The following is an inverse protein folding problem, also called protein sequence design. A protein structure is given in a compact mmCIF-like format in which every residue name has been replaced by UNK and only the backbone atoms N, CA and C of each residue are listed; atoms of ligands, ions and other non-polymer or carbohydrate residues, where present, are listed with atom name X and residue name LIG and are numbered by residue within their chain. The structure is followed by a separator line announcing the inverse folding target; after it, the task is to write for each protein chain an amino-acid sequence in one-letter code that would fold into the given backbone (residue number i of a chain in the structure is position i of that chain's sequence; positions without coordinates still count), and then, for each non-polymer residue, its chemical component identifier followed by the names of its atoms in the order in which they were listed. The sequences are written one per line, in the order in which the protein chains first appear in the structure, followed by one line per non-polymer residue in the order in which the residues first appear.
data_IF_090915560455
#
_entry.id   IF_090915560455
#
_cell.length_a   1.000
_cell.length_b   1.000
_cell.length_c   1.000
_cell.angle_alpha   90.00
_cell.angle_beta   90.00
_cell.angle_gamma   90.00
#
_symmetry.space_group_name_H-M   'P 1'
#
loop_
_entity.id
_entity.type
_entity.pdbx_description
1 polymer ?
#
# COMPACT_ATOMS: atom_id res chain seq x y z
N UNK A 1 -10.16 -15.73 25.51
CA UNK A 1 -9.20 -15.17 25.41
C UNK A 1 -8.87 -14.13 24.98
N UNK A 2 -8.53 -13.06 25.49
CA UNK A 2 -8.23 -11.30 25.11
C UNK A 2 -7.33 -11.70 23.89
N UNK A 3 -7.51 -11.23 22.84
CA UNK A 3 -6.40 -11.26 21.90
C UNK A 3 -6.08 -9.85 21.40
N UNK A 4 -4.37 -9.64 21.33
CA UNK A 4 -4.27 -8.27 21.52
C UNK A 4 -3.33 -7.69 20.07
N UNK A 5 -3.82 -7.08 19.60
CA UNK A 5 -3.98 -6.40 18.65
C UNK A 5 -2.71 -5.61 18.29
N UNK A 6 -1.79 -5.43 17.55
CA UNK A 6 -1.11 -4.16 17.36
C UNK A 6 -0.94 -3.83 16.12
N UNK A 7 -0.54 -2.30 15.80
CA UNK A 7 -0.72 -1.70 14.99
C UNK A 7 0.08 -0.27 15.64
N UNK A 8 0.75 0.66 13.88
CA UNK A 8 0.91 1.92 14.70
C UNK A 8 -0.18 2.72 14.98
N UNK A 9 0.52 3.64 15.74
CA UNK A 9 -0.36 4.98 16.63
C UNK A 9 -1.10 6.03 15.51
N UNK A 10 -1.12 5.86 14.21
CA UNK A 10 -1.56 7.23 13.38
C UNK A 10 -3.57 7.06 13.54
N UNK A 11 -3.87 7.05 13.41
CA UNK A 11 -5.26 7.48 12.92
C UNK A 11 -6.13 6.31 11.56
N UNK A 12 -4.80 6.87 10.78
CA UNK A 12 -5.81 5.53 9.97
C UNK A 12 -5.38 3.91 10.41
N UNK A 13 -4.22 3.83 11.00
CA UNK A 13 -4.02 2.33 11.73
C UNK A 13 -4.95 2.17 12.69
N UNK A 14 -5.02 2.73 13.65
CA UNK A 14 -5.96 2.43 14.77
C UNK A 14 -7.43 2.35 14.26
N UNK A 15 -7.69 3.14 13.13
CA UNK A 15 -8.85 2.80 12.80
C UNK A 15 -9.13 1.00 11.62
N UNK A 16 -7.44 0.65 10.95
CA UNK A 16 -7.54 -0.44 10.57
C UNK A 16 -7.42 -1.52 11.79
N UNK A 17 -6.84 -0.96 12.61
CA UNK A 17 -7.12 -2.41 13.82
C UNK A 17 -8.67 -2.36 14.59
N UNK A 18 -8.96 -1.47 14.61
CA UNK A 18 -10.11 -1.22 14.97
C UNK A 18 -11.20 -2.86 13.92
N UNK A 19 -11.67 -2.04 12.52
CA UNK A 19 -11.61 -3.12 11.44
C UNK A 19 -11.32 -4.90 11.32
N UNK A 20 -10.12 -5.41 11.87
CA UNK A 20 -9.65 -6.43 12.07
C UNK A 20 -10.49 -6.99 13.79
N UNK A 21 -10.20 -6.20 14.39
CA UNK A 21 -11.06 -6.16 16.16
C UNK A 21 -12.74 -6.36 16.27
N UNK A 22 -13.14 -6.06 15.17
CA UNK A 22 -14.67 -6.58 14.56
C UNK A 22 -14.72 -7.43 14.02
N UNK A 23 -13.34 -8.34 12.71
CA UNK A 23 -13.92 -9.02 12.90
C UNK A 23 -13.45 -10.46 13.99
N UNK A 24 -12.60 -10.50 14.94
CA UNK A 24 -12.14 -11.23 15.53
C UNK A 24 -13.35 -11.19 17.20
N UNK A 25 -13.92 -10.00 16.85
CA UNK A 25 -15.45 -10.25 18.25
C UNK A 25 -16.54 -11.12 17.18
N UNK A 26 -16.46 -10.38 15.69
CA UNK A 26 -17.54 -11.70 15.90
C UNK A 26 -17.17 -13.26 15.24
N UNK A 27 -15.80 -13.41 15.45
CA UNK A 27 -15.37 -14.82 15.71
C UNK A 27 -15.13 -14.96 17.37
N UNK A 28 -15.79 -14.69 18.27
CA UNK A 28 -16.02 -15.00 19.91
C UNK A 28 -14.76 -14.20 20.91
N UNK A 29 -13.75 -13.33 20.27
CA UNK A 29 -13.05 -12.95 20.69
C UNK A 29 -12.77 -11.88 21.48
N UNK A 30 -12.56 -11.56 22.62
CA UNK A 30 -12.88 -9.76 23.14
C UNK A 30 -11.03 -10.03 22.59
N UNK A 31 -11.06 -8.69 22.35
CA UNK A 31 -9.62 -7.85 21.55
C UNK A 31 -8.80 -6.66 22.70
N UNK A 32 -8.26 -6.42 22.75
CA UNK A 32 -7.33 -5.64 22.89
C UNK A 32 -6.72 -4.40 21.92
N UNK A 33 -5.89 -3.38 21.66
CA UNK A 33 -5.16 -2.64 20.80
C UNK A 33 -3.58 -2.42 21.79
N UNK A 34 -2.80 -2.32 20.68
CA UNK A 34 -1.25 -1.88 21.40
C UNK A 34 -0.73 -1.48 19.83
N UNK A 35 -1.02 0.07 20.77
CA UNK A 35 -0.17 1.02 19.84
C UNK A 35 1.06 0.58 19.88
N UNK A 36 2.08 0.87 18.61
CA UNK A 36 3.91 0.29 18.17
C UNK A 36 4.10 1.42 17.40
N UNK A 37 5.09 2.21 18.37
CA UNK A 37 5.94 3.59 17.70
C UNK A 37 7.20 2.99 16.93
N UNK A 38 6.70 2.77 15.70
CA UNK A 38 8.04 2.68 14.41
C UNK A 38 8.59 3.53 14.67
N UNK A 39 10.55 3.23 13.84
CA UNK A 39 11.43 3.92 13.36
C UNK A 39 10.67 5.03 12.15
N UNK A 40 9.81 4.50 11.42
CA UNK A 40 9.48 5.24 10.44
C UNK A 40 8.40 6.45 11.27
N UNK A 41 7.74 5.98 11.95
CA UNK A 41 7.12 7.24 12.89
C UNK A 41 7.49 8.30 13.52
N UNK A 42 8.74 7.66 13.88
CA UNK A 42 10.21 8.81 14.77
C UNK A 42 10.60 9.67 13.71
N UNK A 43 10.97 9.28 12.30
CA UNK A 43 12.19 9.33 11.38
C UNK A 43 10.60 10.68 10.57
N UNK A 44 10.55 11.96 10.14
CA UNK A 44 9.39 12.28 9.39
C UNK A 44 10.15 13.22 8.73
N UNK A 45 11.83 13.33 8.62
CA UNK A 45 12.39 14.09 8.00
C UNK A 45 13.54 13.75 6.67
N UNK A 46 13.71 12.33 6.92
CA UNK A 46 14.53 11.58 6.26
C UNK A 46 14.16 11.28 5.05
N UNK A 47 14.79 11.14 3.72
CA UNK A 47 14.13 11.14 2.18
C UNK A 47 13.61 9.29 2.13
N UNK A 48 13.06 9.00 1.69
CA UNK A 48 12.25 7.61 1.49
C UNK A 48 13.70 6.92 0.99
N UNK A 49 14.37 6.90 0.34
CA UNK A 49 15.67 6.50 0.08
C UNK A 49 16.35 5.91 1.20
N UNK A 50 16.58 6.80 2.25
CA UNK A 50 17.54 7.02 3.13
C UNK A 50 17.37 6.31 4.60
N UNK A 51 15.70 5.76 5.03
CA UNK A 51 15.07 5.45 5.53
C UNK A 51 15.12 3.75 5.76
N UNK A 52 15.61 3.32 4.36
CA UNK A 52 15.46 1.71 4.08
C UNK A 52 14.45 1.44 3.55
N UNK A 53 14.09 0.18 3.17
CA UNK A 53 13.13 -0.77 2.80
C UNK A 53 11.53 -0.69 3.28
N UNK A 54 10.73 -1.11 2.78
CA UNK A 54 8.99 -1.01 3.17
C UNK A 54 8.76 -1.46 5.01
N UNK A 55 10.07 -2.43 5.17
CA UNK A 55 10.00 -2.72 6.50
C UNK A 55 9.83 -2.15 7.68
N UNK A 56 10.19 -0.51 7.50
CA UNK A 56 10.26 0.96 8.09
C UNK A 56 9.40 0.85 9.15
N UNK A 57 7.61 0.60 8.53
CA UNK A 57 6.86 0.46 9.54
C UNK A 57 6.69 -1.19 9.73
N UNK A 58 6.79 -2.22 9.58
CA UNK A 58 6.48 -3.39 9.95
C UNK A 58 7.15 -4.18 10.96
N UNK A 59 8.77 -3.63 10.71
CA UNK A 59 9.68 -4.25 12.03
C UNK A 59 9.44 -4.37 12.99
N UNK A 60 8.78 -2.99 14.21
CA UNK A 60 8.56 -2.88 15.38
C UNK A 60 7.49 -3.97 15.96
N UNK A 61 6.49 -3.99 14.77
CA UNK A 61 4.96 -4.47 15.11
C UNK A 61 5.56 -6.20 14.75
N UNK A 62 6.38 -6.86 13.78
CA UNK A 62 7.07 -8.07 13.73
C UNK A 62 7.80 -8.63 14.90
N UNK A 63 8.54 -7.56 15.66
CA UNK A 63 9.28 -7.77 16.68
C UNK A 63 8.69 -7.99 18.26
N UNK A 64 7.18 -6.96 18.10
CA UNK A 64 6.19 -7.17 19.02
C UNK A 64 5.74 -8.58 19.06
N UNK A 65 5.26 -9.42 17.63
CA UNK A 65 4.64 -10.34 17.88
C UNK A 65 5.66 -11.31 17.76
N UNK A 66 6.62 -11.65 17.55
CA UNK A 66 7.55 -13.05 17.75
C UNK A 66 7.86 -12.61 19.07
N UNK A 67 7.82 -11.85 20.07
CA UNK A 67 7.92 -11.37 21.40
C UNK A 67 6.98 -11.63 22.12
N UNK A 68 5.63 -12.43 21.28
CA UNK A 68 4.51 -12.45 22.25
C UNK A 68 3.91 -10.93 23.41
N UNK A 69 4.45 -10.13 22.47
CA UNK A 69 3.65 -9.10 23.32
C UNK A 69 2.44 -8.39 22.71
N UNK A 70 1.78 -8.87 21.66
CA UNK A 70 0.51 -8.91 20.48
C UNK A 70 0.59 -10.49 20.25
N UNK A 71 -0.90 -10.66 20.03
CA UNK A 71 -1.20 -11.56 19.39
C UNK A 71 -1.38 -11.59 17.62
N UNK A 72 -1.86 -11.03 17.46
CA UNK A 72 -2.37 -9.91 15.76
C UNK A 72 -1.51 -9.10 15.63
N UNK A 73 -0.87 -8.59 14.38
CA UNK A 73 -0.22 -7.44 13.91
C UNK A 73 -1.37 -7.47 12.82
N UNK A 74 -1.60 -5.70 12.48
CA UNK A 74 -2.22 -5.35 11.47
C UNK A 74 -1.47 -4.43 10.09
N UNK A 75 -1.48 -4.72 9.33
CA UNK A 75 -0.96 -4.35 8.33
C UNK A 75 -1.59 -3.70 7.30
N UNK A 76 -1.33 -2.56 6.41
CA UNK A 76 -1.56 -2.44 5.15
C UNK A 76 -0.80 -3.05 4.49
N UNK A 77 -1.31 -4.17 3.64
CA UNK A 77 -0.80 -4.97 3.28
C UNK A 77 0.40 -4.66 1.47
N UNK A 78 0.01 -3.73 1.12
CA UNK A 78 1.05 -2.64 0.47
C UNK A 78 2.29 -2.63 1.37
N UNK A 79 2.37 -2.42 2.59
CA UNK A 79 3.42 -1.57 3.07
C UNK A 79 4.24 -2.73 3.46
N UNK A 80 4.13 -3.83 3.57
CA UNK A 80 4.77 -5.22 4.06
C UNK A 80 5.50 -5.30 2.94
N UNK A 81 6.95 -6.28 3.26
CA UNK A 81 8.09 -6.65 2.76
C UNK A 81 7.66 -7.27 1.72
N UNK A 82 8.37 -7.59 0.78
CA UNK A 82 7.87 -8.70 -0.34
C UNK A 82 8.63 -10.12 0.24
N UNK A 83 9.72 -10.13 1.35
CA UNK A 83 9.91 -11.55 2.10
C UNK A 83 8.96 -11.61 3.07
N UNK A 84 9.11 -12.85 3.67
CA UNK A 84 7.98 -13.29 4.78
C UNK A 84 9.55 -13.09 5.97
N UNK A 85 9.14 -12.56 7.25
CA UNK A 85 9.98 -12.74 8.27
C UNK A 85 9.81 -14.00 9.15
N UNK A 86 10.68 -14.64 9.52
CA UNK A 86 11.03 -16.01 9.46
C UNK A 86 9.96 -16.06 11.38
N UNK A 87 9.33 -17.07 10.90
CA UNK A 87 8.32 -17.31 12.78
C UNK A 87 7.18 -16.72 12.20
N UNK A 88 6.56 -15.89 11.25
CA UNK A 88 5.44 -15.04 11.29
C UNK A 88 4.61 -16.02 10.09
N UNK A 89 3.35 -15.43 9.41
CA UNK A 89 2.76 -15.73 8.43
C UNK A 89 1.66 -14.34 8.74
N UNK A 90 1.01 -14.54 7.12
CA UNK A 90 -0.07 -13.42 6.87
C UNK A 90 -0.84 -14.51 6.94
N UNK A 91 -2.01 -15.10 8.56
CA UNK A 91 -2.89 -15.61 8.50
C UNK A 91 -4.12 -15.13 7.69
N UNK A 92 -4.61 -14.32 7.47
CA UNK A 92 -5.77 -13.65 6.93
C UNK A 92 -5.39 -12.16 5.68
N UNK A 93 -6.07 -12.49 5.09
CA UNK A 93 -6.40 -11.31 4.49
C UNK A 93 -8.00 -10.56 4.40
N UNK A 94 -8.34 -9.60 4.50
CA UNK A 94 -9.69 -8.90 4.90
C UNK A 94 -10.01 -8.90 3.08
N UNK A 95 -11.13 -8.44 3.28
CA UNK A 95 -11.88 -8.34 2.39
C UNK A 95 -11.77 -7.05 1.75
N UNK A 96 -10.93 -6.89 0.26
CA UNK A 96 -10.46 -5.79 -0.27
C UNK A 96 -11.47 -4.87 -0.60
N UNK A 97 -10.61 -3.39 0.02
CA UNK A 97 -11.60 -2.09 -0.23
C UNK A 97 -10.95 -1.71 -1.25
N UNK A 98 -11.32 -0.40 -2.11
CA UNK A 98 -10.82 0.50 -3.28
C UNK A 98 -9.63 0.34 -3.68
N UNK A 99 -9.20 -0.03 -4.33
CA UNK A 99 -7.22 -0.08 -4.28
C UNK A 99 -7.39 1.22 -5.18
N UNK A 100 -7.84 1.54 -6.03
CA UNK A 100 -7.96 2.85 -7.07
C UNK A 100 -6.86 3.95 -6.31
N UNK A 101 -6.13 4.89 -6.51
CA UNK A 101 -5.79 6.50 -5.93
C UNK A 101 -6.79 7.37 -6.02
N UNK A 102 -6.84 8.43 -4.94
CA UNK A 102 -7.90 9.28 -5.06
C UNK A 102 -6.85 10.49 -5.71
N UNK A 103 -7.52 11.55 -6.53
CA UNK A 103 -7.54 12.71 -6.43
C UNK A 103 -8.04 13.80 -5.95
N UNK A 104 -7.69 14.57 -4.66
CA UNK A 104 -7.87 15.61 -3.78
C UNK A 104 -7.91 16.86 -4.42
N UNK A 105 -9.16 17.75 -4.36
CA UNK A 105 -8.55 19.18 -4.46
C UNK A 105 -8.88 19.54 -6.07
N UNK A 106 -8.99 18.16 -6.51
CA UNK A 106 -9.73 19.14 -8.10
C UNK A 106 -10.58 17.50 -8.52
N UNK A 107 -11.25 17.57 -9.70
CA UNK A 107 -12.10 16.42 -9.99
C UNK A 107 -11.63 16.11 -11.50
N UNK A 108 -10.50 16.33 -12.07
CA UNK A 108 -9.40 15.99 -12.81
C UNK A 108 -8.14 16.39 -12.97
N UNK A 109 -7.68 15.22 -13.77
CA UNK A 109 -6.34 15.46 -14.13
C UNK A 109 -6.10 16.70 -15.25
N UNK A 110 -5.48 17.82 -14.84
CA UNK A 110 -5.76 18.80 -16.29
C UNK A 110 -3.40 18.87 -16.60
N UNK A 111 -3.02 19.26 -17.62
CA UNK A 111 -2.17 19.98 -17.87
C UNK A 111 -1.64 20.66 -17.01
N UNK A 112 -0.48 20.75 -16.62
CA UNK A 112 0.30 21.64 -15.80
C UNK A 112 -0.10 21.74 -14.44
N UNK A 113 -0.38 20.96 -14.23
CA UNK A 113 -1.18 20.72 -12.08
C UNK A 113 0.25 20.26 -11.56
N UNK A 114 0.11 21.23 -10.27
CA UNK A 114 1.05 21.14 -9.34
C UNK A 114 0.50 19.97 -8.15
N UNK A 115 0.85 18.58 -8.33
CA UNK A 115 0.37 17.47 -7.57
C UNK A 115 1.48 16.91 -6.39
N UNK A 116 1.06 16.83 -5.31
CA UNK A 116 1.13 16.58 -4.17
C UNK A 116 1.48 14.50 -3.83
N UNK A 117 2.50 14.10 -4.07
CA UNK A 117 2.60 12.80 -3.62
C UNK A 117 4.30 12.36 -3.36
N UNK A 118 4.61 11.81 -2.34
CA UNK A 118 5.62 11.19 -2.33
C UNK A 118 5.88 9.44 -3.10
N UNK A 119 5.13 8.98 -3.41
CA UNK A 119 5.12 7.65 -4.77
C UNK A 119 5.87 8.05 -5.90
N UNK A 120 6.72 7.05 -5.80
CA UNK A 120 7.97 7.36 -6.97
C UNK A 120 6.99 6.44 -8.15
N UNK A 121 6.09 5.87 -8.14
CA UNK A 121 4.96 4.58 -8.76
C UNK A 121 3.72 6.08 -9.67
N UNK A 122 3.65 6.58 -8.46
CA UNK A 122 2.53 7.77 -9.00
C UNK A 122 3.31 8.88 -9.70
N UNK A 123 4.21 9.20 -8.98
CA UNK A 123 4.95 10.11 -10.07
C UNK A 123 5.48 9.75 -11.33
N UNK A 124 5.92 8.64 -11.43
CA UNK A 124 6.15 8.23 -12.77
C UNK A 124 4.62 8.37 -13.52
N UNK A 125 3.83 7.41 -13.32
CA UNK A 125 2.65 7.41 -14.21
C UNK A 125 2.51 9.15 -14.30
N UNK A 126 2.26 10.08 -13.76
CA UNK A 126 1.53 11.48 -13.80
C UNK A 126 2.46 11.95 -14.90
N UNK A 127 3.96 11.63 -14.74
CA UNK A 127 4.51 12.34 -15.86
C UNK A 127 4.55 11.70 -17.28
N UNK A 128 4.28 10.48 -17.07
CA UNK A 128 4.09 9.55 -18.07
C UNK A 128 2.94 10.45 -18.94
N UNK A 129 1.70 10.53 -18.39
CA UNK A 129 0.51 10.67 -18.36
C UNK A 129 0.33 12.35 -19.39
N UNK A 130 1.26 13.17 -18.63
CA UNK A 130 1.22 14.59 -19.22
C UNK A 130 2.97 15.24 -18.18
N UNK A 131 3.83 15.37 -19.03
CA UNK A 131 5.32 15.27 -18.99
C UNK A 131 5.39 17.34 -18.09
N UNK A 132 4.04 17.82 -18.33
CA UNK A 132 3.70 19.37 -17.93
C UNK A 132 3.42 19.66 -16.42
N UNK A 133 3.14 18.65 -15.76
CA UNK A 133 2.69 17.93 -14.42
C UNK A 133 3.79 18.52 -13.47
N UNK A 134 3.77 19.24 -12.45
CA UNK A 134 5.17 19.15 -11.74
C UNK A 134 4.47 18.34 -10.04
N UNK A 135 5.27 17.63 -9.74
CA UNK A 135 5.34 16.71 -8.91
C UNK A 135 5.74 17.19 -7.54
N UNK A 136 5.22 17.29 -6.48
CA UNK A 136 5.91 17.68 -5.42
C UNK A 136 5.80 16.74 -4.01
N UNK A 137 7.09 16.13 -3.71
CA UNK A 137 7.04 15.35 -2.53
C UNK A 137 6.24 15.45 -1.27
N UNK A 138 5.46 14.98 -1.08
CA UNK A 138 4.55 15.17 -0.07
C UNK A 138 4.41 14.05 1.20
N UNK A 139 5.11 14.49 2.72
CA UNK A 139 5.12 13.07 3.57
C UNK A 139 4.06 13.52 5.20
N UNK A 140 3.87 12.08 5.41
CA UNK A 140 3.54 12.43 6.36
C UNK A 140 1.77 11.48 6.62
N UNK A 141 1.36 11.38 7.43
CA UNK A 141 0.01 10.58 7.42
C UNK A 141 -1.30 11.57 6.71
N UNK A 142 -2.61 11.11 6.74
CA UNK A 142 -3.51 11.65 5.71
C UNK A 142 -3.57 12.96 6.03
N UNK A 143 -3.62 13.30 7.25
CA UNK A 143 -4.15 15.04 7.85
C UNK A 143 -3.02 15.96 7.38
N UNK A 144 -1.91 15.01 7.78
CA UNK A 144 -0.27 16.26 7.49
C UNK A 144 -0.51 16.34 6.20
N UNK A 145 -0.74 15.28 5.46
CA UNK A 145 -0.46 15.64 3.48
C UNK A 145 -1.87 16.83 3.20
N UNK A 146 -2.73 16.39 3.93
CA UNK A 146 -4.21 17.06 3.44
C UNK A 146 -3.90 19.25 3.74
N UNK A 147 -3.11 18.78 5.06
CA UNK A 147 -2.91 20.43 5.37
C UNK A 147 -1.39 20.86 4.77
N UNK A 148 -0.59 19.95 4.23
CA UNK A 148 0.74 20.33 3.51
C UNK A 148 0.31 21.07 2.22
N UNK A 149 -0.44 20.04 1.46
CA UNK A 149 -1.09 20.86 -0.05
C UNK A 149 -2.00 21.87 0.11
N UNK A 150 -2.56 22.37 1.27
CA UNK A 150 -3.47 23.72 0.98
C UNK A 150 -2.17 24.54 1.41
N UNK A 151 -1.03 24.16 2.41
CA UNK A 151 -0.27 25.12 3.03
C UNK A 151 0.77 25.49 2.01
N UNK A 152 1.06 24.76 0.70
CA UNK A 152 2.05 25.29 -0.28
C UNK A 152 0.84 25.69 -1.27
N UNK A 153 -0.09 25.31 -1.66
CA UNK A 153 -0.88 25.94 -2.35
C UNK A 153 -0.88 25.13 -3.58
N UNK A 154 -0.83 23.71 -3.49
CA UNK A 154 -1.15 22.70 -4.62
C UNK A 154 -2.60 22.44 -5.30
N UNK A 155 -2.65 22.02 -6.89
CA UNK A 155 -4.10 22.32 -7.32
C UNK A 155 -4.09 20.96 -6.45
N UNK A 156 -3.68 19.70 -6.18
CA UNK A 156 -4.27 18.15 -6.24
C UNK A 156 -3.45 17.76 -5.34
N UNK A 157 -3.58 16.51 -4.37
CA UNK A 157 -2.83 15.65 -3.91
C UNK A 157 -3.48 14.39 -4.44
N UNK A 158 -2.39 13.08 -4.29
CA UNK A 158 -2.72 12.02 -4.81
C UNK A 158 -2.29 11.00 -3.41
N UNK A 159 -3.64 10.47 -2.98
CA UNK A 159 -3.77 9.14 -1.55
C UNK A 159 -4.29 8.02 -2.42
N UNK A 160 -4.39 7.47 -1.90
CA UNK A 160 -5.12 5.76 -2.08
C UNK A 160 -6.47 5.99 -1.29
N UNK A 161 -7.18 5.58 -2.09
CA UNK A 161 -8.83 5.76 -2.02
C UNK A 161 -9.30 4.85 -0.38
N UNK A 162 -8.91 3.96 -0.38
CA UNK A 162 -9.62 3.07 0.91
C UNK A 162 -8.86 4.01 1.68
N UNK A 163 -7.39 4.49 2.12
CA UNK A 163 -7.59 5.31 3.56
C UNK A 163 -8.50 6.50 3.36
N UNK A 164 -8.71 6.95 2.43
CA UNK A 164 -9.91 7.96 2.84
C UNK A 164 -11.37 7.60 3.09
N UNK A 165 -11.43 6.55 2.50
CA UNK A 165 -12.67 5.76 2.59
C UNK A 165 -12.94 5.29 4.39
N UNK A 166 -11.77 4.50 4.76
CA UNK A 166 -11.65 4.09 6.10
C UNK A 166 -12.24 5.40 7.33
N UNK A 167 -11.13 6.43 6.71
CA UNK A 167 -11.42 7.90 7.92
C UNK A 167 -12.74 8.59 7.79
N UNK A 168 -13.35 8.21 6.68
CA UNK A 168 -14.70 8.67 6.52
C UNK A 168 -14.52 10.14 6.14
N UNK A 169 -13.38 10.29 4.93
CA UNK A 169 -12.92 11.36 4.34
C UNK A 169 -13.01 11.66 2.76
N UNK A 170 -14.09 10.66 2.24
CA UNK A 170 -14.57 10.09 0.69
C UNK A 170 -15.14 11.63 0.53
N UNK A 171 -15.84 11.98 1.19
CA UNK A 171 -16.16 13.67 0.47
C UNK A 171 -15.01 14.64 0.18
N UNK A 172 -13.42 14.22 0.23
CA UNK A 172 -12.91 15.13 -0.34
C UNK A 172 -12.15 14.61 -1.28
N UNK A 173 -12.62 13.64 -2.15
CA UNK A 173 -12.55 12.80 -2.75
C UNK A 173 -12.95 13.57 -4.57
N UNK A 174 -12.20 14.03 -5.21
CA UNK A 174 -12.61 14.70 -6.36
C UNK A 174 -13.01 13.95 -7.17
N UNK A 175 -11.78 12.83 -7.39
CA UNK A 175 -12.03 11.93 -8.76
C UNK A 175 -11.36 10.76 -7.87
N UNK A 176 -12.17 9.34 -8.22
CA UNK A 176 -11.60 7.98 -7.95
C UNK A 176 -10.73 7.65 -9.72
N UNK A 177 -9.32 8.15 -9.15
CA UNK A 177 -8.60 7.80 -10.58
C UNK A 177 -8.87 6.20 -10.93
N UNK A 178 -9.28 6.07 -12.32
CA UNK A 178 -9.29 4.59 -12.94
C UNK A 178 -8.02 4.33 -12.95
N UNK A 179 -8.47 2.58 -13.06
CA UNK A 179 -7.16 1.75 -12.75
C UNK A 179 -5.97 2.21 -14.20
N UNK A 180 -6.92 1.98 -15.39
CA UNK A 180 -6.04 2.30 -16.62
C UNK A 180 -5.42 3.36 -16.67
N UNK A 181 -6.19 4.25 -15.61
CA UNK A 181 -4.93 5.81 -15.87
C UNK A 181 -3.94 5.84 -14.74
N UNK A 182 -4.08 5.01 -13.88
CA UNK A 182 -3.19 5.15 -12.48
C UNK A 182 -2.90 3.51 -12.22
N UNK A 183 -2.63 2.93 -12.44
CA UNK A 183 -2.47 0.98 -11.88
C UNK A 183 -1.53 1.30 -10.77
N UNK A 184 -3.00 1.04 -9.89
CA UNK A 184 -2.37 0.92 -8.20
C UNK A 184 -1.41 0.12 -7.45
N UNK A 185 -0.75 0.55 -6.51
CA UNK A 185 0.26 -0.17 -5.81
C UNK A 185 -0.10 -1.63 -5.25
N UNK A 186 1.03 -2.56 -5.70
CA UNK A 186 0.62 -3.77 -4.99
C UNK A 186 -0.29 -4.29 -3.54
N UNK A 187 -0.88 -4.89 -3.79
CA UNK A 187 -1.89 -4.91 -2.49
C UNK A 187 -2.36 -3.76 -2.05
N UNK A 188 -2.52 -2.74 -2.70
CA UNK A 188 -3.57 -1.40 -1.91
C UNK A 188 -4.91 -1.40 -1.90
N UNK A 189 -5.60 -1.60 -1.16
CA UNK A 189 -7.00 -1.18 -0.36
C UNK A 189 -6.56 -3.19 0.85
N UNK A 190 -6.13 -3.59 0.57
CA UNK A 190 -6.21 -5.20 1.78
C UNK A 190 -5.52 -4.48 2.69
N UNK A 191 -6.18 -5.25 3.89
CA UNK A 191 -5.44 -5.03 5.19
C UNK A 191 -5.05 -6.67 5.64
N UNK A 192 -3.56 -7.19 6.30
CA UNK A 192 -3.12 -8.22 6.15
C UNK A 192 -3.11 -8.58 7.70
N UNK A 193 -3.35 -9.41 8.12
CA UNK A 193 -3.09 -9.62 9.63
C UNK A 193 -2.34 -11.03 9.78
N UNK A 194 -1.24 -10.35 10.36
CA UNK A 194 -0.34 -11.12 10.51
C UNK A 194 0.17 -11.96 12.17
N UNK A 195 0.35 -13.36 12.03
CA UNK A 195 0.30 -13.93 13.35
C UNK A 195 1.81 -15.13 13.16
N UNK A 196 1.97 -15.47 14.37
CA UNK A 196 2.82 -16.44 14.37
C UNK A 196 2.42 -17.81 13.79
N UNK A 197 3.55 -18.19 13.10
CA UNK A 197 3.12 -19.66 12.73
C UNK A 197 2.41 -20.62 13.37
N UNK A 198 1.16 -21.14 12.86
CA UNK A 198 0.76 -22.38 13.50
C UNK A 198 0.12 -21.60 14.33
N UNK A 199 -0.28 -20.31 14.52
CA UNK A 199 -1.70 -19.54 15.04
C UNK A 199 -2.95 -18.80 14.10
N UNK A 200 -2.51 -19.48 12.43
CA UNK A 200 -3.44 -19.11 11.53
C UNK A 200 -4.81 -19.04 12.03
N UNK A 201 -4.90 -20.01 12.59
CA UNK A 201 -6.62 -20.08 13.07
C UNK A 201 -7.50 -18.87 13.94
N UNK A 202 -6.66 -18.33 14.23
CA UNK A 202 -7.03 -17.08 15.37
C UNK A 202 -7.33 -16.33 14.52
N UNK A 203 -6.83 -15.97 12.95
CA UNK A 203 -7.65 -14.53 12.59
C UNK A 203 -8.12 -15.68 11.28
N UNK A 204 -8.31 -16.76 11.21
CA UNK A 204 -8.89 -17.64 9.60
C UNK A 204 -10.42 -16.78 9.27
N UNK A 205 -11.44 -16.87 10.34
CA UNK A 205 -12.54 -15.84 10.29
C UNK A 205 -12.74 -15.10 9.20
N UNK A 206 -11.72 -14.11 8.98
CA UNK A 206 -11.19 -12.92 8.57
C UNK A 206 -11.00 -13.03 7.13
N UNK A 207 -10.27 -14.30 6.94
CA UNK A 207 -9.83 -14.42 5.42
C UNK A 207 -10.52 -14.69 4.36
N UNK A 208 -10.37 -13.47 3.59
CA UNK A 208 -11.03 -13.12 2.52
C UNK A 208 -10.37 -14.31 1.21
N UNK A 209 -10.38 -15.45 0.62
CA UNK A 209 -10.07 -16.75 -0.45
C UNK A 209 -9.82 -15.55 -1.35
N UNK A 210 -10.57 -14.72 -2.26
CA UNK A 210 -10.52 -14.22 -3.34
C UNK A 210 -9.15 -13.06 -2.95
N UNK A 211 -9.44 -11.85 -1.95
CA UNK A 211 -8.45 -10.80 -1.96
C UNK A 211 -7.05 -11.63 -1.39
N UNK A 212 -6.67 -12.46 -0.89
CA UNK A 212 -5.80 -13.19 -0.78
C UNK A 212 -5.05 -14.06 -2.11
N UNK A 213 -6.08 -14.70 -3.28
CA UNK A 213 -5.09 -14.86 -4.62
C UNK A 213 -4.98 -13.66 -5.30
N UNK A 214 -5.76 -12.10 -5.18
CA UNK A 214 -5.35 -11.40 -6.02
C UNK A 214 -3.78 -11.08 -5.35
N UNK A 215 -4.06 -10.44 -3.97
CA UNK A 215 -2.63 -10.21 -3.35
C UNK A 215 -1.35 -10.85 -3.48
N UNK A 216 -1.62 -11.79 -3.17
CA UNK A 216 -0.55 -12.72 -3.23
C UNK A 216 0.05 -12.53 -4.76
N UNK A 217 -0.77 -12.72 -6.10
CA UNK A 217 -0.16 -12.24 -7.42
C UNK A 217 0.32 -11.38 -7.34
N UNK A 218 -0.36 -10.41 -6.95
CA UNK A 218 0.34 -8.87 -7.23
C UNK A 218 1.63 -8.39 -6.68
N UNK A 219 1.99 -9.34 -5.23
CA UNK A 219 2.77 -9.52 -4.78
C UNK A 219 4.14 -9.86 -5.10
N UNK A 220 3.98 -11.29 -5.69
CA UNK A 220 4.59 -12.16 -6.86
C UNK A 220 5.67 -11.45 -7.65
N UNK A 221 4.60 -10.51 -8.66
CA UNK A 221 4.95 -9.90 -9.42
C UNK A 221 6.15 -8.37 -9.12
N UNK A 222 5.94 -7.74 -7.94
CA UNK A 222 6.85 -6.97 -7.46
C UNK A 222 8.33 -7.50 -6.58
N UNK A 223 7.93 -8.96 -6.08
CA UNK A 223 8.84 -9.32 -5.62
C UNK A 223 10.10 -10.06 -6.60
N UNK A 224 9.25 -10.43 -7.88
CA UNK A 224 10.00 -11.35 -9.15
C UNK A 224 11.27 -10.00 -9.92
N UNK A 225 10.38 -8.88 -9.58
CA UNK A 225 11.34 -7.87 -10.57
C UNK A 225 12.50 -7.29 -9.98
N UNK A 226 12.30 -7.79 -8.27
CA UNK A 226 13.08 -7.37 -7.25
C UNK A 226 13.25 -5.59 -6.85
N UNK A 227 12.37 -5.29 -7.78
CA UNK A 227 11.96 -3.57 -7.24
C UNK A 227 11.98 -3.87 -5.81
N UNK A 228 13.39 -3.09 -4.98
CA UNK A 228 12.38 -2.06 -3.78
C UNK A 228 11.53 -1.37 -3.87
N UNK A 229 11.04 -0.55 -2.70
CA UNK A 229 10.43 0.50 -2.61
C UNK A 229 10.37 1.43 -3.26
N UNK A 230 11.45 1.82 -4.01
CA UNK A 230 11.98 3.15 -5.02
C UNK A 230 11.97 2.83 -6.19
N UNK A 231 11.72 1.95 -6.95
CA UNK A 231 10.99 1.47 -8.29
C UNK A 231 9.64 1.73 -8.86
N UNK A 232 9.44 2.51 -9.36
CA UNK A 232 7.96 2.41 -10.10
C UNK A 232 7.60 1.44 -10.86
N UNK A 233 7.20 0.72 -9.36
CA UNK A 233 6.31 -0.27 -10.03
C UNK A 233 5.09 -0.85 -9.53
N UNK A 234 3.64 -1.58 -10.32
CA UNK A 234 2.70 -1.03 -9.98
C UNK A 234 2.58 -2.56 -10.13
N UNK A 235 1.38 -3.49 -9.39
CA UNK A 235 0.46 -4.31 -9.68
C UNK A 235 -0.87 -4.60 -9.36
N UNK A 236 -1.83 -5.21 -10.34
CA UNK A 236 -3.28 -4.81 -10.04
C UNK A 236 -4.14 -6.24 -10.39
N UNK A 237 -4.83 -7.21 -9.40
CA UNK A 237 -5.47 -8.03 -9.77
C UNK A 237 -7.02 -7.28 -9.91
N UNK A 238 -8.02 -7.80 -10.81
CA UNK A 238 -9.01 -7.25 -11.24
C UNK A 238 -10.00 -7.83 -10.06
N UNK A 239 -9.76 -9.26 -10.45
CA UNK A 239 -10.75 -10.80 -10.17
C UNK A 239 -10.45 -11.41 -11.28
N UNK A 240 -10.19 -11.05 -12.46
CA UNK A 240 -10.28 -11.54 -14.08
C UNK A 240 -8.81 -11.93 -14.53
N UNK A 241 -7.93 -10.96 -14.34
CA UNK A 241 -6.58 -10.44 -14.70
C UNK A 241 -5.92 -9.61 -13.97
N UNK A 242 -4.25 -10.20 -14.31
CA UNK A 242 -3.19 -9.65 -13.42
C UNK A 242 -2.82 -8.65 -14.36
N UNK A 243 -2.80 -6.81 -14.58
CA UNK A 243 -2.01 -6.17 -14.79
C UNK A 243 -1.03 -5.66 -13.92
N UNK A 244 0.48 -5.34 -14.50
CA UNK A 244 1.49 -4.78 -14.04
C UNK A 244 2.14 -3.70 -14.75
N UNK A 245 3.17 -3.02 -14.21
CA UNK A 245 3.65 -1.60 -15.06
C UNK A 245 4.89 -1.90 -14.58
N UNK A 246 6.31 -1.58 -15.03
CA UNK A 246 7.20 -0.71 -14.64
C UNK A 246 7.37 0.34 -15.57
N UNK A 247 8.18 1.74 -14.85
CA UNK A 247 7.99 2.79 -15.33
C UNK A 247 9.64 3.16 -15.01
N UNK A 248 10.35 4.39 -16.05
CA UNK A 248 11.10 5.03 -15.33
C UNK A 248 10.72 6.26 -14.61
N UNK A 249 11.59 6.52 -13.88
CA UNK A 249 10.73 7.38 -12.12
C UNK A 249 10.28 9.44 -13.11
N UNK A 250 11.46 9.53 -14.17
CA UNK A 250 10.92 10.62 -14.79
C UNK A 250 9.25 10.66 -15.32
N UNK A 251 9.39 9.33 -15.93
CA UNK A 251 8.02 8.79 -16.83
C UNK A 251 8.45 8.79 -17.75
N UNK A 252 9.33 8.96 -18.50
CA UNK A 252 10.05 9.42 -19.91
C UNK A 252 9.89 7.67 -20.53
N UNK A 253 9.20 6.56 -19.98
CA UNK A 253 9.03 5.31 -20.50
C UNK A 253 7.80 4.27 -19.30
N UNK A 254 7.45 3.63 -19.77
CA UNK A 254 6.17 3.04 -18.80
C UNK A 254 5.90 2.16 -19.47
N UNK A 255 6.28 0.63 -19.19
CA UNK A 255 6.02 -0.50 -19.79
C UNK A 255 4.77 -0.95 -18.90
N UNK A 256 3.48 -1.51 -19.90
CA UNK A 256 2.63 -2.30 -19.18
C UNK A 256 2.39 -3.74 -19.82
N UNK A 257 2.48 -4.59 -19.18
CA UNK A 257 1.07 -6.02 -19.67
C UNK A 257 0.55 -6.86 -18.93
N UNK A 258 -0.17 -7.19 -19.13
CA UNK A 258 -1.28 -8.36 -18.37
C UNK A 258 -1.15 -9.98 -18.70
N UNK A 259 -1.26 -10.61 -17.69
CA UNK A 259 -1.05 -11.89 -18.11
C UNK A 259 -1.63 -12.69 -16.47
N UNK A 260 -1.78 -13.94 -16.53
CA UNK A 260 -2.51 -15.01 -15.81
C UNK A 260 -1.15 -15.69 -14.67
N UNK A 261 -0.30 -15.42 -15.55
CA UNK A 261 1.06 -16.02 -14.45
C UNK A 261 1.99 -14.60 -13.86
N UNK A 262 2.07 -14.53 -12.36
CA UNK A 262 2.87 -13.42 -12.00
C UNK A 262 4.31 -13.28 -12.65
N UNK A 263 5.06 -14.57 -12.21
CA UNK A 263 6.29 -14.63 -12.40
C UNK A 263 6.92 -14.52 -13.88
N UNK A 264 5.76 -14.58 -15.18
CA UNK A 264 6.09 -14.53 -16.75
C UNK A 264 5.68 -13.28 -17.24
N UNK A 265 4.56 -12.90 -16.04
CA UNK A 265 4.34 -11.02 -16.59
C UNK A 265 5.82 -10.54 -16.06
N UNK A 266 6.66 -10.97 -14.67
CA UNK A 266 7.42 -10.19 -14.34
C UNK A 266 8.41 -10.38 -14.93
N UNK A 267 8.78 -11.19 -15.70
CA UNK A 267 9.85 -11.42 -16.38
C UNK A 267 9.86 -10.93 -18.11
N UNK A 268 8.51 -10.96 -18.02
CA UNK A 268 8.50 -9.59 -19.52
C UNK A 268 8.84 -8.59 -19.48
N UNK A 269 8.14 -7.81 -18.54
CA UNK A 269 8.27 -6.57 -18.21
C UNK A 269 9.87 -6.19 -17.62
N UNK A 270 10.67 -6.96 -16.71
CA UNK A 270 12.00 -6.82 -16.80
C UNK A 270 12.89 -6.70 -18.37
N UNK A 271 12.64 -7.89 -19.23
CA UNK A 271 13.09 -7.77 -20.40
C UNK A 271 12.15 -6.22 -21.12
N UNK A 272 11.53 -5.98 -21.18
CA UNK A 272 11.06 -4.53 -21.86
C UNK A 272 11.82 -3.53 -21.68
N UNK A 273 11.94 -2.96 -19.80
CA UNK A 273 12.58 -2.36 -19.05
C UNK A 273 14.41 -2.28 -19.40
N UNK A 274 15.23 -3.54 -19.74
CA UNK A 274 15.93 -3.61 -20.19
C UNK A 274 16.30 -3.08 -21.46
N UNK A 275 15.35 -3.19 -22.26
CA UNK A 275 15.39 -2.80 -23.74
C UNK A 275 15.41 -1.39 -23.99
N UNK A 276 14.58 -0.79 -22.87
CA UNK A 276 14.35 0.71 -22.63
C UNK A 276 15.61 1.15 -22.05
N UNK A 277 16.41 0.73 -21.09
CA UNK A 277 17.55 1.47 -20.85
C UNK A 277 19.33 1.15 -21.73
N UNK A 278 19.02 0.45 -22.72
CA UNK A 278 20.00 -0.02 -23.70
C UNK A 278 20.26 1.29 -24.77
#
# INVERSE_FOLDING_TARGET
MVVRIGSRGSRLALTQAELAGDVLRRAGHDVSFVPITTAGDRDRSSPFGQIGDRGVFVKEIEEALLAGRIDVAVHSAKDMTSTDTAGLVVGAYLERDDPRDALIGASALEPGMRIGTASVRRRAQLLALDPSISVEPLRGNIDTRLRKAQERGLDALILAACGLDRLRLDERIGLRIPVETMLPEAAQGALALQVRTGEEELVSAGDSVETRRRVEAERIVVASIGAGCLAPVAAHHDGERLTALIAAEDGSWVERASGDDPATLAAELLEASERRAA
#
